data_IF_214391783931
#
_entry.id   IF_214391783931
#
_cell.length_a   1.000
_cell.length_b   1.000
_cell.length_c   1.000
_cell.angle_alpha   90.00
_cell.angle_beta   90.00
_cell.angle_gamma   90.00
#
_symmetry.space_group_name_H-M   'P 1'
#
loop_
_entity.id
_entity.type
_entity.pdbx_description
1 polymer ?
#
# COMPACT_ATOMS: atom_id res chain seq x y z
N UNK A 1 17.95 -18.28 -10.27
CA UNK A 1 17.38 -18.42 -8.79
C UNK A 1 15.66 -18.71 -9.45
N UNK A 2 14.86 -19.82 -8.90
CA UNK A 2 13.58 -20.10 -9.37
C UNK A 2 12.78 -19.33 -8.94
N UNK A 3 11.82 -18.14 -9.27
CA UNK A 3 10.88 -17.31 -9.28
C UNK A 3 9.58 -18.85 -9.13
N UNK A 4 9.74 -18.73 -7.49
CA UNK A 4 8.76 -19.61 -7.44
C UNK A 4 6.97 -18.64 -8.14
N UNK A 5 6.60 -19.02 -9.03
CA UNK A 5 5.30 -18.17 -9.54
C UNK A 5 4.48 -18.39 -8.96
N UNK A 6 3.90 -17.86 -7.87
CA UNK A 6 2.73 -17.45 -6.98
C UNK A 6 1.95 -17.81 -8.00
N UNK A 7 0.53 -18.43 -8.02
CA UNK A 7 -0.24 -18.97 -8.94
C UNK A 7 -1.24 -17.45 -8.82
N UNK A 8 -1.37 -17.09 -9.73
CA UNK A 8 -2.32 -15.75 -9.58
C UNK A 8 -3.58 -15.97 -9.87
N UNK A 9 -4.76 -15.57 -9.03
CA UNK A 9 -5.88 -15.91 -9.67
C UNK A 9 -6.74 -15.26 -10.75
N UNK A 10 -5.82 -14.27 -11.18
CA UNK A 10 -6.21 -13.18 -12.22
C UNK A 10 -6.01 -13.45 -13.76
N UNK A 11 -6.71 -13.46 -14.26
CA UNK A 11 -6.36 -13.33 -15.75
C UNK A 11 -5.85 -12.06 -16.42
N UNK A 12 -5.10 -11.96 -17.07
CA UNK A 12 -4.56 -10.62 -17.71
C UNK A 12 -5.59 -10.08 -18.67
N UNK A 13 -5.87 -8.82 -18.26
CA UNK A 13 -6.94 -7.76 -19.27
C UNK A 13 -6.13 -7.76 -20.28
N UNK A 14 -6.45 -6.69 -21.32
CA UNK A 14 -5.95 -6.28 -22.51
C UNK A 14 -4.51 -5.58 -22.29
N UNK A 15 -4.95 -4.81 -20.83
CA UNK A 15 -4.11 -3.37 -19.97
C UNK A 15 -2.68 -4.82 -19.24
N UNK A 16 -2.90 -5.74 -18.79
CA UNK A 16 -2.29 -6.36 -17.92
C UNK A 16 -1.21 -7.21 -19.18
N UNK A 17 -1.69 -7.30 -20.43
CA UNK A 17 -1.04 -8.01 -21.38
C UNK A 17 -0.02 -6.87 -22.26
N UNK A 18 -0.61 -5.83 -22.56
CA UNK A 18 0.43 -4.78 -22.42
C UNK A 18 1.00 -4.36 -21.57
N UNK A 19 1.00 -4.57 -20.05
CA UNK A 19 1.91 -4.25 -18.98
C UNK A 19 3.44 -5.48 -19.37
N UNK A 20 2.61 -6.73 -19.88
CA UNK A 20 3.61 -7.95 -19.77
C UNK A 20 4.42 -8.12 -20.51
N UNK A 21 3.98 -7.25 -22.01
CA UNK A 21 4.98 -7.31 -22.84
C UNK A 21 6.17 -5.60 -22.71
N UNK A 22 5.38 -4.84 -22.44
CA UNK A 22 5.90 -3.22 -22.54
C UNK A 22 6.72 -3.00 -20.49
N UNK A 23 6.14 -3.36 -19.98
CA UNK A 23 6.17 -3.08 -18.44
C UNK A 23 7.13 -2.28 -18.14
N UNK A 24 8.69 -3.34 -18.38
CA UNK A 24 9.86 -3.37 -17.91
C UNK A 24 10.46 -2.18 -18.65
N UNK A 25 10.39 -2.14 -20.38
CA UNK A 25 10.58 -1.22 -20.81
C UNK A 25 9.58 0.43 -20.45
N UNK A 26 8.47 0.39 -20.34
CA UNK A 26 8.05 1.75 -19.25
C UNK A 26 8.87 2.04 -18.58
N UNK A 27 9.16 1.29 -17.55
CA UNK A 27 9.87 1.29 -16.28
C UNK A 27 11.57 1.92 -16.58
N UNK A 28 12.15 1.53 -17.23
CA UNK A 28 13.25 1.78 -18.19
C UNK A 28 13.25 3.41 -18.52
N UNK A 29 12.50 3.65 -19.65
CA UNK A 29 11.76 5.20 -19.42
C UNK A 29 12.00 5.83 -18.73
N UNK A 30 11.67 6.13 -17.28
CA UNK A 30 11.45 6.82 -16.67
C UNK A 30 12.31 6.75 -15.40
N UNK A 31 12.99 5.28 -15.28
CA UNK A 31 14.03 5.04 -14.28
C UNK A 31 15.37 4.20 -15.11
N UNK A 32 16.23 4.80 -15.97
CA UNK A 32 17.43 4.52 -17.13
C UNK A 32 18.28 3.23 -15.92
N UNK A 33 18.60 3.75 -14.92
CA UNK A 33 19.70 3.01 -14.14
C UNK A 33 18.98 1.53 -13.59
N UNK A 34 17.86 1.34 -13.92
CA UNK A 34 17.21 0.05 -13.81
C UNK A 34 17.78 -1.12 -15.18
N UNK A 35 18.62 -1.95 -15.30
CA UNK A 35 19.13 -2.56 -16.70
C UNK A 35 18.29 -3.75 -16.38
N UNK A 36 18.14 -4.45 -18.13
CA UNK A 36 17.82 -5.38 -17.86
C UNK A 36 18.49 -6.77 -17.33
N UNK A 37 17.62 -7.69 -16.84
CA UNK A 37 18.24 -8.98 -15.86
C UNK A 37 19.20 -8.33 -14.72
N UNK A 38 18.54 -7.17 -14.39
CA UNK A 38 18.52 -7.22 -12.80
C UNK A 38 17.70 -7.47 -11.63
N UNK A 39 18.29 -7.92 -10.43
CA UNK A 39 17.15 -8.36 -9.30
C UNK A 39 16.45 -7.16 -9.79
N UNK A 40 16.47 -5.88 -9.24
CA UNK A 40 15.98 -4.72 -8.88
C UNK A 40 15.17 -4.57 -10.20
N UNK A 41 15.07 -4.41 -11.34
CA UNK A 41 14.08 -4.39 -12.14
C UNK A 41 12.66 -5.52 -12.47
N UNK A 42 13.43 -6.58 -11.69
CA UNK A 42 12.31 -7.68 -11.92
C UNK A 42 11.82 -7.53 -10.71
N UNK A 43 12.14 -7.50 -9.61
CA UNK A 43 11.29 -7.00 -8.34
C UNK A 43 10.31 -5.86 -8.46
N UNK A 44 11.05 -4.33 -9.31
CA UNK A 44 10.22 -3.57 -9.40
C UNK A 44 8.81 -3.78 -10.17
N UNK A 45 9.00 -4.55 -11.62
CA UNK A 45 8.15 -5.06 -12.22
C UNK A 45 7.36 -6.06 -11.88
N UNK A 46 7.41 -6.72 -10.92
CA UNK A 46 6.43 -7.83 -10.40
C UNK A 46 5.39 -7.18 -9.54
N UNK A 47 6.42 -6.01 -8.23
CA UNK A 47 5.57 -5.11 -7.58
C UNK A 47 4.23 -4.26 -7.85
N UNK A 48 5.01 -3.39 -9.27
CA UNK A 48 4.42 -2.82 -10.11
C UNK A 48 2.96 -3.71 -10.58
N UNK A 49 3.59 -4.85 -10.87
CA UNK A 49 2.12 -5.62 -11.09
C UNK A 49 1.14 -5.99 -9.96
N UNK A 50 1.68 -6.64 -8.43
CA UNK A 50 1.09 -6.42 -7.46
C UNK A 50 0.22 -5.24 -7.10
N UNK A 51 0.81 -4.39 -7.34
CA UNK A 51 0.50 -2.49 -6.29
C UNK A 51 -0.55 -2.04 -7.62
N UNK A 52 -0.30 -2.00 -8.66
CA UNK A 52 -1.26 -1.46 -9.37
C UNK A 52 -1.85 -2.37 -10.61
N UNK A 53 -1.03 -3.40 -11.25
CA UNK A 53 -2.07 -4.40 -12.57
C UNK A 53 -2.94 -5.09 -12.48
N UNK A 54 -2.48 -5.62 -10.53
CA UNK A 54 -3.51 -6.69 -10.79
C UNK A 54 -4.94 -6.70 -10.30
N UNK A 55 -5.23 -5.36 -9.96
CA UNK A 55 -6.48 -4.89 -9.74
C UNK A 55 -7.15 -4.39 -10.67
N UNK A 56 -6.58 -3.91 -11.53
CA UNK A 56 -7.38 -3.78 -12.88
C UNK A 56 -7.61 -4.80 -13.91
N UNK A 57 -6.45 -5.78 -13.90
CA UNK A 57 -6.56 -7.23 -14.26
C UNK A 57 -7.91 -7.78 -13.79
N UNK A 58 -7.84 -8.29 -12.34
CA UNK A 58 -9.19 -8.31 -11.71
C UNK A 58 -10.40 -7.80 -12.34
N UNK A 59 -10.53 -6.29 -12.03
CA UNK A 59 -11.75 -5.74 -11.94
C UNK A 59 -12.17 -6.03 -13.73
N UNK A 60 -11.52 -5.96 -14.79
CA UNK A 60 -11.25 -6.21 -16.12
C UNK A 60 -12.34 -7.82 -16.45
N UNK A 61 -11.58 -8.16 -15.64
CA UNK A 61 -11.86 -9.82 -15.93
C UNK A 61 -13.06 -10.61 -15.28
N UNK A 62 -13.90 -9.59 -14.01
CA UNK A 62 -15.11 -9.98 -13.08
C UNK A 62 -14.35 -10.80 -12.03
N UNK A 63 -13.32 -10.47 -11.87
CA UNK A 63 -12.57 -11.41 -10.30
C UNK A 63 -13.50 -10.57 -9.32
N UNK A 64 -13.96 -11.47 -8.21
CA UNK A 64 -14.50 -10.72 -7.49
C UNK A 64 -13.09 -10.55 -5.99
N UNK A 65 -13.56 -9.24 -5.48
CA UNK A 65 -12.44 -8.98 -4.02
C UNK A 65 -12.63 -9.95 -3.27
N UNK A 66 -13.73 -10.15 -3.34
CA UNK A 66 -14.14 -11.56 -1.84
C UNK A 66 -14.38 -12.84 -2.65
N UNK A 67 -13.86 -14.09 -2.43
CA UNK A 67 -14.32 -15.33 -2.96
C UNK A 67 -15.68 -15.52 -2.12
N UNK A 68 -16.53 -16.16 -2.59
CA UNK A 68 -17.83 -16.97 -1.85
C UNK A 68 -17.51 -17.86 -1.03
N UNK A 69 -18.10 -17.83 0.32
CA UNK A 69 -17.23 -18.89 1.05
C UNK A 69 -17.40 -20.35 0.76
N UNK A 70 -16.41 -21.01 1.33
CA UNK A 70 -16.75 -22.33 1.05
C UNK A 70 -17.74 -22.96 0.81
N UNK A 71 -18.51 -23.85 -0.47
CA UNK A 71 -19.36 -24.58 0.33
C UNK A 71 -19.48 -25.84 1.12
N UNK A 72 -20.01 -26.09 2.09
CA UNK A 72 -19.87 -27.24 2.94
C UNK A 72 -19.02 -27.30 4.22
N UNK A 73 -18.71 -25.72 4.53
CA UNK A 73 -18.14 -25.39 5.76
C UNK A 73 -19.11 -24.54 6.69
N UNK A 74 -19.54 -25.50 7.69
CA UNK A 74 -20.20 -24.62 8.97
C UNK A 74 -19.75 -23.84 9.14
N UNK A 75 -18.04 -23.64 9.13
CA UNK A 75 -17.52 -22.47 9.28
C UNK A 75 -17.73 -21.10 8.78
N UNK A 76 -17.98 -19.67 8.79
CA UNK A 76 -17.93 -18.54 7.91
C UNK A 76 -16.17 -18.59 7.79
N UNK A 77 -14.92 -19.11 6.94
CA UNK A 77 -13.86 -19.18 6.97
C UNK A 77 -13.95 -17.35 6.61
N UNK A 78 -12.51 -17.13 7.49
CA UNK A 78 -12.01 -15.66 7.37
C UNK A 78 -11.86 -15.48 6.06
N UNK A 79 -11.94 -15.34 4.91
CA UNK A 79 -11.43 -15.21 3.45
C UNK A 79 -10.78 -14.14 3.34
N UNK A 80 -9.56 -14.09 3.20
CA UNK A 80 -8.92 -12.38 2.44
C UNK A 80 -8.77 -11.47 1.02
N UNK A 81 -9.22 -10.80 1.00
CA UNK A 81 -9.21 -10.52 -0.65
C UNK A 81 -8.22 -10.99 -1.71
N UNK A 82 -8.96 -11.15 -2.95
CA UNK A 82 -8.38 -11.94 -3.77
C UNK A 82 -6.87 -11.54 -4.78
N UNK A 83 -7.30 -10.01 -4.49
CA UNK A 83 -6.32 -8.55 -4.93
C UNK A 83 -6.46 -7.94 -4.15
N UNK A 84 -5.54 -6.85 -4.00
CA UNK A 84 -5.75 -5.43 -3.49
C UNK A 84 -5.77 -4.54 -4.28
N UNK A 85 -6.92 -3.52 -4.43
CA UNK A 85 -7.03 -2.57 -4.90
C UNK A 85 -6.55 -1.43 -3.74
N UNK A 86 -5.57 -0.76 -4.39
CA UNK A 86 -4.79 0.97 -3.23
C UNK A 86 -5.25 2.17 -4.47
N UNK A 87 -5.60 2.14 -5.30
CA UNK A 87 -5.67 3.61 -6.19
C UNK A 87 -7.26 3.61 -6.46
N UNK A 88 -7.67 2.60 -6.58
CA UNK A 88 -9.41 2.64 -6.91
C UNK A 88 -9.41 3.07 -8.19
N UNK A 89 -8.41 2.76 -9.48
CA UNK A 89 -8.27 3.84 -10.48
C UNK A 89 -9.48 3.03 -11.24
N UNK A 90 -10.39 2.02 -11.23
CA UNK A 90 -11.13 1.34 -12.46
C UNK A 90 -12.57 2.13 -12.01
N UNK A 91 -12.83 2.52 -10.61
CA UNK A 91 -13.45 3.17 -10.16
C UNK A 91 -13.59 5.05 -10.65
N UNK A 92 -12.43 5.75 -10.59
CA UNK A 92 -12.23 6.76 -11.17
C UNK A 92 -12.16 7.24 -12.05
N UNK A 93 -12.02 6.08 -13.44
CA UNK A 93 -12.36 6.47 -14.40
C UNK A 93 -13.87 6.44 -14.53
N UNK A 94 -14.76 5.20 -14.12
CA UNK A 94 -15.86 5.10 -14.36
C UNK A 94 -16.65 6.18 -13.92
N UNK A 95 -15.92 7.10 -13.38
CA UNK A 95 -16.68 8.47 -12.95
C UNK A 95 -16.63 9.50 -13.57
N UNK A 96 -15.64 9.37 -14.62
CA UNK A 96 -15.64 10.66 -16.02
C UNK A 96 -16.67 10.09 -17.14
N UNK A 97 -17.39 8.88 -16.93
CA UNK A 97 -18.26 8.32 -18.30
C UNK A 97 -19.34 9.75 -17.78
N UNK A 98 -19.81 10.19 -18.74
CA UNK A 98 -21.12 10.66 -18.84
C UNK A 98 -22.27 10.59 -18.02
N UNK A 99 -23.04 11.80 -16.82
CA UNK A 99 -24.23 10.72 -16.26
C UNK A 99 -25.38 11.22 -17.55
N UNK A 100 -26.44 10.19 -17.06
CA UNK A 100 -27.17 9.95 -18.17
C UNK A 100 -27.98 11.29 -18.63
N UNK A 101 -28.19 12.53 -17.09
CA UNK A 101 -28.83 13.20 -17.20
C UNK A 101 -28.08 14.69 -17.44
N UNK A 102 -26.49 14.38 -17.50
CA UNK A 102 -25.71 15.45 -17.71
C UNK A 102 -25.41 16.58 -19.58
N UNK A 103 -25.68 17.66 -19.20
CA UNK A 103 -25.76 18.68 -20.60
C UNK A 103 -24.59 19.57 -20.41
N UNK A 104 -23.80 19.14 -21.43
CA UNK A 104 -22.46 20.53 -21.26
C UNK A 104 -23.72 22.30 -22.13
N UNK A 105 -23.35 22.81 -20.90
CA UNK A 105 -23.52 24.72 -21.13
C UNK A 105 -22.80 24.65 -22.47
N UNK A 106 -22.96 25.02 -23.84
CA UNK A 106 -22.00 25.93 -25.07
C UNK A 106 -21.87 26.97 -24.42
N UNK A 107 -20.58 27.35 -24.07
CA UNK A 107 -20.30 28.92 -23.96
C UNK A 107 -21.03 30.10 -24.77
N UNK A 108 -21.58 30.39 -24.20
CA UNK A 108 -22.30 32.03 -24.49
C UNK A 108 -20.60 32.85 -25.02
N UNK A 109 -20.76 33.07 -26.55
CA UNK A 109 -19.85 33.59 -27.18
C UNK A 109 -19.81 35.20 -27.12
N UNK A 110 -18.96 35.42 -26.88
CA UNK A 110 -18.43 36.71 -26.79
C UNK A 110 -19.11 37.40 -27.97
N UNK A 111 -19.42 38.88 -26.87
CA UNK A 111 -19.60 40.42 -28.01
C UNK A 111 -18.56 40.79 -29.15
N UNK A 112 -18.87 39.56 -30.38
CA UNK A 112 -18.16 39.87 -31.23
C UNK A 112 -19.58 40.09 -33.02
N UNK A 113 -19.15 41.31 -33.12
CA UNK A 113 -19.93 41.53 -34.22
C UNK A 113 -20.28 40.70 -35.62
N UNK A 114 -21.61 40.50 -35.74
CA UNK A 114 -22.25 40.14 -37.17
C UNK A 114 -21.06 40.14 -38.07
N UNK A 115 -21.31 39.28 -38.89
CA UNK A 115 -22.14 39.03 -40.47
C UNK A 115 -21.87 37.43 -41.06
N UNK A 116 -22.71 37.05 -41.57
CA UNK A 116 -23.02 36.27 -42.17
C UNK A 116 -23.52 34.78 -41.58
N UNK A 117 -25.29 34.95 -41.85
CA UNK A 117 -25.55 33.35 -41.23
C UNK A 117 -26.72 33.22 -43.10
N UNK A 118 -25.88 32.30 -43.79
CA UNK A 118 -27.11 31.52 -44.63
C UNK A 118 -26.89 30.32 -44.35
N UNK A 119 -28.44 29.64 -44.31
CA UNK A 119 -28.87 28.09 -44.17
C UNK A 119 -29.65 28.15 -43.17
N UNK A 120 -30.46 28.78 -42.36
CA UNK A 120 -31.20 28.27 -41.23
C UNK A 120 -32.71 28.00 -42.21
N UNK A 121 -33.27 26.84 -42.45
CA UNK A 121 -34.40 25.91 -42.08
C UNK A 121 -34.36 25.42 -41.00
N UNK A 122 -35.54 25.07 -40.44
CA UNK A 122 -36.16 24.89 -39.34
C UNK A 122 -35.93 25.19 -38.03
N UNK A 123 -36.05 26.37 -37.52
CA UNK A 123 -36.43 26.92 -36.34
C UNK A 123 -37.95 27.35 -36.48
N UNK A 124 -38.44 26.34 -35.10
CA UNK A 124 -39.79 26.67 -34.45
C UNK A 124 -39.85 27.80 -33.87
N UNK A 125 -40.41 28.65 -34.45
CA UNK A 125 -40.54 30.04 -33.13
C UNK A 125 -41.58 30.12 -32.65
N UNK A 126 -41.19 30.14 -30.98
CA UNK A 126 -42.19 30.55 -29.86
C UNK A 126 -41.30 31.18 -28.77
N UNK A 127 -40.84 32.88 -28.81
CA UNK A 127 -40.85 33.74 -27.82
C UNK A 127 -39.01 33.64 -27.93
N UNK A 128 -38.57 34.36 -28.96
CA UNK A 128 -37.28 35.13 -28.55
C UNK A 128 -36.45 34.05 -27.99
N UNK A 129 -36.03 33.01 -27.20
CA UNK A 129 -35.45 32.40 -26.42
C UNK A 129 -34.54 31.27 -27.38
N UNK A 130 -33.48 31.22 -27.88
CA UNK A 130 -32.79 30.49 -28.60
C UNK A 130 -32.58 28.88 -27.72
N UNK A 131 -33.14 28.29 -27.80
CA UNK A 131 -33.14 26.99 -26.61
C UNK A 131 -31.93 26.19 -27.43
N UNK A 132 -30.90 26.84 -27.13
CA UNK A 132 -29.29 25.80 -27.28
C UNK A 132 -29.50 24.29 -26.81
N UNK A 133 -29.79 23.50 -27.51
CA UNK A 133 -30.10 22.43 -27.21
C UNK A 133 -28.44 21.63 -26.33
N UNK A 134 -28.78 21.46 -25.11
CA UNK A 134 -27.31 20.98 -24.58
C UNK A 134 -27.16 19.90 -24.69
N UNK A 135 -25.13 19.58 -25.32
CA UNK A 135 -25.18 18.51 -25.89
C UNK A 135 -24.70 17.69 -24.60
N UNK A 136 -24.87 16.08 -24.96
CA UNK A 136 -23.88 15.32 -24.10
C UNK A 136 -22.45 16.00 -23.98
N UNK A 137 -21.96 15.71 -22.86
CA UNK A 137 -20.36 15.60 -23.18
C UNK A 137 -19.67 15.23 -23.92
N UNK A 138 -18.42 15.34 -24.43
CA UNK A 138 -17.69 15.07 -25.15
C UNK A 138 -16.81 13.94 -24.91
N UNK A 139 -17.25 12.42 -25.52
CA UNK A 139 -16.37 11.46 -24.46
C UNK A 139 -14.72 11.46 -25.13
N UNK A 140 -14.97 11.78 -26.57
CA UNK A 140 -13.35 12.19 -26.43
C UNK A 140 -12.34 12.97 -25.52
N UNK A 141 -13.08 14.25 -25.18
CA UNK A 141 -12.52 14.81 -23.78
C UNK A 141 -12.30 14.36 -22.56
N UNK A 142 -12.97 13.28 -22.34
CA UNK A 142 -13.02 12.37 -21.19
C UNK A 142 -12.33 11.33 -21.45
N UNK A 143 -12.10 10.78 -22.10
CA UNK A 143 -11.23 9.74 -22.49
C UNK A 143 -9.79 9.89 -22.68
N UNK A 144 -9.30 11.71 -22.92
CA UNK A 144 -8.12 12.03 -22.90
C UNK A 144 -8.20 12.00 -21.09
N UNK A 145 -8.99 12.53 -20.11
CA UNK A 145 -8.72 12.54 -18.81
C UNK A 145 -8.51 11.58 -18.30
N UNK A 146 -9.23 10.60 -18.56
CA UNK A 146 -8.96 9.11 -18.15
C UNK A 146 -7.39 8.44 -18.19
N UNK A 147 -6.70 8.92 -19.95
CA UNK A 147 -5.85 8.76 -20.33
C UNK A 147 -4.90 8.57 -19.27
N UNK A 148 -4.75 10.67 -19.07
CA UNK A 148 -4.07 11.50 -17.80
C UNK A 148 -3.86 10.96 -16.64
N UNK A 149 -4.65 10.59 -16.18
CA UNK A 149 -5.45 10.24 -14.75
C UNK A 149 -4.74 8.90 -14.46
N UNK A 150 -4.96 7.65 -15.77
CA UNK A 150 -4.56 6.34 -15.57
C UNK A 150 -2.63 6.54 -15.72
N UNK A 151 -2.13 7.41 -16.42
CA UNK A 151 -0.48 7.71 -16.43
C UNK A 151 -0.52 8.34 -14.92
N UNK A 152 -0.98 8.98 -14.71
CA UNK A 152 -0.51 9.93 -13.49
C UNK A 152 -0.45 8.85 -12.21
N UNK A 153 -1.38 8.13 -11.74
CA UNK A 153 -1.50 6.85 -10.75
C UNK A 153 -0.34 5.74 -11.26
N UNK A 154 0.10 5.38 -12.44
CA UNK A 154 0.77 4.67 -12.62
C UNK A 154 2.33 4.96 -12.45
N UNK A 155 2.51 5.85 -12.45
CA UNK A 155 4.00 7.16 -12.36
C UNK A 155 4.07 6.89 -10.64
N UNK A 156 2.77 7.42 -9.98
CA UNK A 156 2.74 7.39 -8.56
C UNK A 156 3.55 6.02 -7.32
N UNK A 157 2.58 5.45 -8.41
CA UNK A 157 3.03 3.79 -8.08
C UNK A 157 4.08 3.79 -8.11
N UNK A 158 5.07 3.76 -9.28
CA UNK A 158 5.84 3.38 -10.04
C UNK A 158 7.10 4.20 -8.93
N UNK A 159 7.16 5.64 -8.58
CA UNK A 159 8.17 6.58 -7.81
C UNK A 159 8.07 5.67 -6.71
N UNK A 160 6.63 5.84 -5.99
CA UNK A 160 6.74 5.22 -4.87
C UNK A 160 7.32 3.47 -4.38
N UNK A 161 7.60 2.73 -5.52
CA UNK A 161 8.46 1.19 -5.71
C UNK A 161 9.85 1.51 -5.93
N UNK A 162 10.26 2.28 -6.72
CA UNK A 162 11.17 2.95 -6.98
C UNK A 162 12.19 3.52 -6.23
N UNK A 163 11.23 5.11 -5.44
CA UNK A 163 12.60 5.89 -4.61
C UNK A 163 12.12 5.22 -3.28
N UNK A 164 10.69 4.79 -3.05
CA UNK A 164 10.43 4.31 -1.40
C UNK A 164 10.66 2.71 -1.14
N UNK A 165 9.84 1.97 -1.76
CA UNK A 165 10.34 0.43 -1.35
C UNK A 165 11.52 -0.44 -1.55
N UNK A 166 11.97 0.11 -3.13
CA UNK A 166 13.31 -0.54 -3.44
C UNK A 166 14.39 -0.40 -2.52
N UNK A 167 14.73 1.07 -2.15
CA UNK A 167 16.13 1.41 -1.62
C UNK A 167 15.36 0.79 0.33
N UNK A 168 14.06 1.10 0.60
CA UNK A 168 13.86 0.26 2.20
C UNK A 168 14.28 -1.26 1.91
N UNK A 169 13.63 -2.11 0.88
CA UNK A 169 13.92 -3.70 1.21
C UNK A 169 15.30 -3.96 1.51
N UNK A 170 16.28 -3.37 0.74
CA UNK A 170 17.67 -3.39 1.30
C UNK A 170 18.23 -3.48 2.69
N UNK A 171 17.65 -2.25 3.56
CA UNK A 171 17.90 -2.09 4.37
C UNK A 171 17.17 -2.85 5.63
N UNK A 172 15.79 -3.57 5.66
CA UNK A 172 14.96 -4.26 6.03
C UNK A 172 15.25 -5.76 5.51
N UNK A 173 16.37 -6.13 4.62
CA UNK A 173 16.50 -7.48 4.56
C UNK A 173 18.33 -7.69 5.19
N UNK A 174 18.78 -6.57 5.13
CA UNK A 174 20.29 -6.56 6.10
C UNK A 174 19.59 -6.72 7.71
N UNK A 175 18.32 -5.77 8.11
CA UNK A 175 18.12 -6.04 9.70
C UNK A 175 17.57 -7.34 9.93
N UNK A 176 17.14 -7.80 9.20
CA UNK A 176 16.60 -9.39 8.95
C UNK A 176 17.79 -10.07 8.94
N UNK A 177 18.74 -10.44 8.65
CA UNK A 177 19.73 -11.40 8.36
C UNK A 177 20.51 -10.91 9.43
N UNK A 178 20.82 -9.63 10.22
CA UNK A 178 21.72 -9.10 11.25
C UNK A 178 20.89 -9.28 12.26
N UNK A 179 19.18 -9.60 12.89
CA UNK A 179 18.60 -10.04 13.44
C UNK A 179 19.36 -10.65 14.94
N UNK A 180 19.58 -12.20 14.91
CA UNK A 180 20.79 -12.87 15.59
C UNK A 180 21.55 -11.85 16.48
N UNK A 181 22.63 -10.94 16.09
CA UNK A 181 23.71 -10.01 16.44
C UNK A 181 23.08 -8.82 17.63
N UNK A 182 21.78 -8.43 17.02
CA UNK A 182 21.04 -7.31 17.88
C UNK A 182 20.02 -7.85 19.36
N UNK A 183 19.81 -9.87 18.87
CA UNK A 183 19.35 -10.63 20.11
C UNK A 183 19.83 -12.02 19.41
N UNK A 184 20.10 -12.37 20.67
CA UNK A 184 20.25 -14.15 20.38
C UNK A 184 18.92 -14.80 19.63
N UNK A 185 17.82 -14.26 20.04
CA UNK A 185 16.42 -15.21 20.27
C UNK A 185 16.28 -14.69 18.74
N UNK A 186 16.52 -14.02 18.06
CA UNK A 186 16.14 -13.63 16.73
C UNK A 186 14.84 -12.82 16.23
N UNK A 187 14.24 -12.52 17.40
CA UNK A 187 12.74 -11.99 17.32
C UNK A 187 12.93 -10.77 17.41
N UNK A 188 14.00 -10.12 17.30
CA UNK A 188 14.54 -8.70 17.52
C UNK A 188 15.16 -8.51 16.22
N UNK A 189 14.63 -7.28 15.72
CA UNK A 189 15.28 -6.94 14.85
C UNK A 189 15.49 -5.43 14.78
N UNK A 190 16.99 -4.12 14.26
CA UNK A 190 17.25 -3.12 14.43
C UNK A 190 17.35 -2.47 12.69
N UNK A 191 16.28 -1.65 12.57
CA UNK A 191 16.77 -0.43 11.58
C UNK A 191 17.30 0.51 11.65
N UNK A 192 18.47 0.37 10.57
CA UNK A 192 19.39 2.00 10.76
C UNK A 192 18.77 3.15 10.31
N UNK A 193 17.48 3.61 10.25
CA UNK A 193 16.86 4.62 9.44
C UNK A 193 14.96 4.40 9.85
N UNK A 194 14.68 5.98 10.31
CA UNK A 194 13.58 6.26 10.45
C UNK A 194 12.72 6.48 9.54
N UNK A 195 11.26 6.16 9.02
CA UNK A 195 10.60 6.40 8.68
C UNK A 195 10.31 5.66 7.37
N UNK A 196 11.22 4.81 7.64
CA UNK A 196 11.56 3.87 6.14
C UNK A 196 9.77 2.73 6.31
N UNK A 197 9.34 2.50 4.81
CA UNK A 197 8.44 1.28 5.18
C UNK A 197 9.07 0.01 5.44
N UNK A 198 8.62 -0.89 6.24
CA UNK A 198 9.11 -1.91 6.56
C UNK A 198 8.45 -3.25 6.75
N UNK A 199 7.26 -3.27 6.90
CA UNK A 199 6.21 -4.43 7.42
C UNK A 199 5.79 -4.92 6.08
N UNK A 200 5.51 -3.86 4.58
CA UNK A 200 5.23 -5.33 3.75
C UNK A 200 6.33 -6.04 3.60
N UNK A 201 8.10 -5.65 3.35
CA UNK A 201 8.46 -6.75 3.65
C UNK A 201 9.34 -7.37 4.17
N UNK A 202 9.30 -7.02 5.39
CA UNK A 202 9.54 -8.04 6.45
C UNK A 202 8.81 -9.33 6.09
N UNK A 203 7.41 -9.19 5.62
CA UNK A 203 6.56 -10.49 5.88
C UNK A 203 6.92 -10.95 4.56
N UNK A 204 7.26 -10.41 3.42
CA UNK A 204 8.40 -10.71 2.48
C UNK A 204 9.68 -12.06 2.49
N UNK A 205 10.23 -10.85 3.01
CA UNK A 205 11.74 -11.21 3.41
C UNK A 205 11.75 -12.77 4.55
N UNK A 206 10.63 -12.47 5.53
CA UNK A 206 10.57 -14.01 6.15
C UNK A 206 10.08 -15.08 5.70
N UNK A 207 9.29 -15.07 4.77
CA UNK A 207 9.07 -16.17 4.14
C UNK A 207 10.23 -16.67 2.47
N UNK A 208 10.74 -15.43 2.02
CA UNK A 208 11.80 -15.53 1.00
C UNK A 208 13.29 -16.48 1.67
N UNK A 209 13.66 -15.64 3.08
CA UNK A 209 14.74 -16.27 3.76
C UNK A 209 14.46 -17.53 4.31
N UNK A 210 13.58 -18.12 4.33
CA UNK A 210 12.83 -19.39 5.81
C UNK A 210 12.75 -19.23 6.98
N UNK A 211 12.57 -17.82 6.76
CA UNK A 211 12.63 -17.21 8.69
C UNK A 211 11.19 -17.95 9.14
N UNK A 212 12.13 -19.42 10.69
CA UNK A 212 11.37 -19.94 11.19
C UNK A 212 10.23 -19.64 12.50
N UNK A 213 11.47 -18.56 12.87
CA UNK A 213 11.66 -17.77 14.21
C UNK A 213 11.11 -16.39 13.98
N UNK A 214 9.57 -16.10 13.92
CA UNK A 214 9.21 -15.03 13.13
C UNK A 214 9.71 -13.18 14.39
N UNK A 215 9.80 -12.55 13.82
CA UNK A 215 10.41 -11.45 14.15
C UNK A 215 9.06 -10.66 14.90
N UNK A 216 9.33 -10.34 16.46
CA UNK A 216 8.06 -9.84 17.16
C UNK A 216 8.24 -8.16 17.41
N UNK A 217 9.03 -7.59 17.39
CA UNK A 217 9.53 -6.22 17.08
C UNK A 217 10.89 -5.62 16.33
N UNK A 218 10.95 -4.17 15.99
CA UNK A 218 11.43 -3.43 15.17
C UNK A 218 11.79 -2.40 16.06
N UNK A 219 13.35 -2.23 16.09
CA UNK A 219 13.90 -1.24 17.43
C UNK A 219 14.51 -0.02 16.27
N UNK A 220 14.23 1.06 16.38
CA UNK A 220 14.81 2.33 15.11
C UNK A 220 14.27 3.68 16.44
N UNK A 221 15.57 4.67 15.60
CA UNK A 221 15.41 5.61 16.43
C UNK A 221 14.35 6.33 15.36
N UNK A 222 13.52 7.44 16.24
CA UNK A 222 12.90 8.08 15.98
C UNK A 222 12.95 10.09 15.42
N UNK A 223 12.39 10.64 14.80
CA UNK A 223 13.18 12.06 14.17
C UNK A 223 13.55 12.99 15.51
N UNK A 224 13.35 12.79 16.94
CA UNK A 224 13.52 13.16 17.96
C UNK A 224 14.71 12.86 18.41
N UNK A 225 14.75 11.46 18.10
CA UNK A 225 15.98 11.00 18.69
C UNK A 225 15.64 9.68 19.44
N UNK A 226 14.22 9.62 19.76
CA UNK A 226 13.85 8.35 20.72
C UNK A 226 14.25 7.08 20.34
N UNK A 227 14.45 6.29 20.86
CA UNK A 227 14.00 5.06 20.48
C UNK A 227 12.69 4.32 20.57
N UNK A 228 12.47 3.57 19.57
CA UNK A 228 11.09 2.99 19.52
C UNK A 228 11.63 1.36 19.45
N UNK A 229 10.52 0.82 20.17
CA UNK A 229 9.94 -0.62 20.45
C UNK A 229 8.99 -0.51 19.42
N UNK A 230 8.77 -1.25 18.53
CA UNK A 230 7.38 -1.14 17.69
C UNK A 230 7.20 -2.64 17.46
N UNK A 231 5.87 -2.94 17.60
CA UNK A 231 5.79 -4.55 17.44
C UNK A 231 4.96 -4.65 15.87
N UNK A 232 5.50 -6.34 15.56
CA UNK A 232 5.04 -6.62 14.40
C UNK A 232 4.01 -7.11 14.25
N UNK A 233 2.69 -6.81 13.30
CA UNK A 233 1.69 -7.56 13.30
C UNK A 233 1.62 -8.42 12.71
N UNK A 234 0.43 -9.46 13.21
CA UNK A 234 0.70 -10.49 12.48
C UNK A 234 0.14 -10.18 10.95
N UNK A 235 0.27 -11.06 10.26
CA UNK A 235 0.09 -10.75 7.98
C UNK A 235 -0.78 -10.60 8.37
N UNK A 236 -1.39 -10.13 7.77
CA UNK A 236 -3.19 -10.13 7.35
C UNK A 236 -3.89 -9.38 8.45
N UNK A 237 -3.49 -8.87 9.75
CA UNK A 237 -4.19 -8.32 10.67
C UNK A 237 -3.21 -7.48 11.49
N UNK A 238 -3.80 -5.89 10.69
CA UNK A 238 -3.69 -5.02 11.11
C UNK A 238 -3.44 -4.59 12.33
N UNK A 239 -4.34 -4.75 13.52
CA UNK A 239 -4.64 -4.54 14.71
C UNK A 239 -4.31 -6.05 15.58
N UNK A 240 -3.80 -6.66 15.41
CA UNK A 240 -3.26 -8.20 16.30
C UNK A 240 -1.74 -8.01 16.38
N UNK A 241 -1.13 -7.97 17.19
CA UNK A 241 0.64 -8.20 17.28
C UNK A 241 0.58 -9.45 17.10
N UNK A 242 2.06 -9.70 16.95
CA UNK A 242 2.54 -11.06 17.16
C UNK A 242 2.63 -11.14 18.48
N UNK A 243 3.57 -10.25 19.47
CA UNK A 243 3.41 -10.01 20.81
C UNK A 243 3.35 -8.48 21.04
N UNK A 244 2.27 -8.52 21.45
CA UNK A 244 2.47 -6.82 22.17
C UNK A 244 3.28 -6.24 23.37
N UNK A 245 3.55 -5.19 23.81
CA UNK A 245 4.17 -4.91 24.91
C UNK A 245 3.27 -5.07 26.40
N UNK A 246 3.51 -5.34 27.36
CA UNK A 246 2.92 -6.40 28.75
C UNK A 246 2.01 -5.17 29.14
N UNK A 247 0.66 -5.74 28.75
CA UNK A 247 -0.83 -4.98 29.60
C UNK A 247 -0.20 -4.04 30.68
N UNK A 248 -0.10 -4.44 32.00
CA UNK A 248 0.85 -3.29 32.86
C UNK A 248 1.47 -1.72 32.37
N UNK A 249 2.16 -2.34 30.81
CA UNK A 249 2.49 -1.19 30.52
C UNK A 249 2.42 0.09 30.16
N UNK A 250 1.18 -0.48 29.51
CA UNK A 250 -0.06 0.12 28.51
C UNK A 250 -0.59 1.45 28.56
N UNK A 251 -0.08 2.25 28.62
CA UNK A 251 -1.08 3.38 28.47
C UNK A 251 0.33 4.47 29.44
N UNK A 252 1.32 4.13 30.38
CA UNK A 252 2.42 4.74 31.29
C UNK A 252 3.44 4.94 30.47
N UNK A 253 3.68 6.08 31.02
CA UNK A 253 4.72 6.93 30.61
C UNK A 253 6.07 7.94 31.55
N UNK A 254 7.29 8.01 30.92
CA UNK A 254 7.92 8.56 32.00
C UNK A 254 8.72 7.72 32.69
N UNK A 255 8.86 8.34 33.97
CA UNK A 255 9.13 7.88 35.14
C UNK A 255 8.35 6.82 35.87
N UNK A 256 7.35 6.94 35.56
CA UNK A 256 6.09 5.89 36.29
C UNK A 256 6.21 4.80 35.20
N UNK A 257 5.99 4.74 34.44
CA UNK A 257 6.79 3.49 33.13
C UNK A 257 7.97 3.05 33.55
N UNK A 258 9.09 3.40 33.83
CA UNK A 258 10.83 2.74 34.01
C UNK A 258 10.40 2.52 35.14
N UNK A 259 10.19 2.94 36.28
CA UNK A 259 9.68 2.22 37.78
C UNK A 259 9.00 0.67 37.60
N UNK A 260 7.90 0.99 36.59
CA UNK A 260 6.99 -0.85 36.33
C UNK A 260 7.90 -1.33 35.99
N UNK A 261 8.40 -1.13 34.43
CA UNK A 261 9.21 -1.43 34.03
C UNK A 261 10.54 -2.18 34.61
N UNK A 262 10.98 -1.82 35.47
CA UNK A 262 12.79 -1.74 36.12
C UNK A 262 13.61 -1.20 34.51
N UNK A 263 13.07 -0.64 33.75
CA UNK A 263 13.93 0.09 32.97
C UNK A 263 14.20 1.38 32.71
N UNK A 264 15.18 2.15 33.17
CA UNK A 264 15.50 3.36 33.05
C UNK A 264 15.21 4.01 31.73
N UNK A 265 14.65 5.36 31.81
CA UNK A 265 14.43 6.22 30.52
C UNK A 265 13.82 5.56 29.48
N UNK A 266 12.78 5.10 30.02
CA UNK A 266 10.95 4.75 29.31
C UNK A 266 10.20 6.05 29.03
N UNK A 267 10.09 6.56 28.18
CA UNK A 267 9.40 7.29 27.60
C UNK A 267 7.39 7.32 26.96
N UNK A 268 6.90 6.25 26.61
CA UNK A 268 6.10 5.80 26.83
C UNK A 268 5.77 4.20 26.47
N UNK A 269 4.31 4.02 26.80
CA UNK A 269 3.89 2.84 26.37
C UNK A 269 2.26 3.20 25.72
N UNK A 270 2.39 2.76 24.58
CA UNK A 270 0.91 3.20 23.53
C UNK A 270 -0.29 2.09 24.27
N UNK A 271 -1.38 2.87 24.47
CA UNK A 271 -2.49 1.92 25.26
C UNK A 271 -2.94 0.35 25.11
N UNK A 272 -2.85 0.08 23.78
CA UNK A 272 -3.03 -1.48 22.91
C UNK A 272 -1.47 -1.68 23.07
N UNK A 273 -0.66 -1.29 23.34
CA UNK A 273 0.78 -2.14 23.73
C UNK A 273 1.32 -2.37 22.21
N UNK A 274 1.53 -1.55 21.29
CA UNK A 274 1.41 -2.12 19.57
C UNK A 274 2.72 -1.23 19.20
N UNK A 275 3.52 -0.26 20.20
CA UNK A 275 4.49 0.69 20.98
C UNK A 275 4.65 0.86 21.33
N UNK A 276 6.01 1.47 22.20
CA UNK A 276 6.48 1.72 23.20
C UNK A 276 8.37 2.61 23.10
N UNK A 277 8.19 3.56 23.99
CA UNK A 277 9.45 4.30 23.55
C UNK A 277 10.69 4.26 24.65
N UNK A 278 11.65 4.52 24.45
CA UNK A 278 13.04 4.99 25.14
C UNK A 278 13.87 5.80 24.81
N UNK A 279 14.58 6.21 25.79
CA UNK A 279 15.47 7.45 25.35
C UNK A 279 16.96 6.49 24.78
N UNK A 280 17.21 5.37 25.07
CA UNK A 280 18.29 4.88 24.43
C UNK A 280 18.25 3.24 23.90
N UNK A 281 19.23 2.76 22.89
CA UNK A 281 18.83 1.65 22.66
C UNK A 281 18.29 0.53 23.44
N UNK A 282 19.68 0.66 24.40
CA UNK A 282 19.78 -0.55 25.33
C UNK A 282 18.53 -0.70 26.23
N UNK A 283 17.82 0.89 26.19
CA UNK A 283 16.53 0.58 26.96
C UNK A 283 15.21 -0.60 26.21
N UNK A 284 15.47 0.39 24.82
CA UNK A 284 14.28 0.19 23.96
C UNK A 284 14.69 -1.56 23.34
N UNK A 285 15.34 -2.14 23.31
CA UNK A 285 16.66 -3.55 23.26
C UNK A 285 15.92 -4.33 24.75
N UNK A 286 15.80 -3.80 26.14
CA UNK A 286 15.43 -4.22 27.22
C UNK A 286 14.05 -4.39 27.41
N UNK A 287 13.54 -3.25 26.99
CA UNK A 287 12.09 -3.48 26.76
C UNK A 287 11.37 -4.43 25.68
N UNK A 288 11.82 -4.57 24.19
CA UNK A 288 11.64 -6.04 23.84
C UNK A 288 11.84 -7.34 24.51
N UNK A 289 13.61 -7.12 25.54
CA UNK A 289 13.65 -8.58 25.96
C UNK A 289 12.74 -8.77 27.29
N UNK A 290 11.90 -7.64 27.52
CA UNK A 290 11.43 -7.91 28.95
C UNK A 290 10.06 -8.55 28.74
N UNK A 291 9.46 -8.03 27.37
CA UNK A 291 8.11 -8.02 26.88
C UNK A 291 8.06 -9.73 26.20
N UNK A 292 9.47 -10.34 25.71
CA UNK A 292 9.64 -11.68 25.12
C UNK A 292 9.98 -12.92 26.26
N UNK A 293 10.41 -12.45 27.57
CA UNK A 293 10.32 -12.98 28.63
C UNK A 293 8.89 -13.16 29.86
N UNK A 294 8.27 -11.88 29.81
CA UNK A 294 6.76 -12.34 30.24
C UNK A 294 6.02 -13.09 29.50
N UNK A 295 6.05 -13.00 28.17
CA UNK A 295 5.20 -14.45 27.33
C UNK A 295 5.54 -15.56 27.33
N UNK A 296 6.52 -15.67 27.66
CA UNK A 296 7.39 -17.07 27.86
C UNK A 296 7.25 -17.52 29.17
N UNK A 297 6.73 -16.93 30.45
CA UNK A 297 5.97 -17.26 31.92
C UNK A 297 4.69 -17.33 31.68
N UNK A 298 3.95 -17.17 30.85
CA UNK A 298 2.77 -16.67 30.90
C UNK A 298 2.29 -18.71 30.52
N UNK A 299 2.56 -19.66 31.20
CA UNK A 299 1.83 -21.04 31.17
C UNK A 299 0.78 -20.82 30.51
N UNK A 300 0.38 -21.94 29.44
CA UNK A 300 -1.09 -21.87 28.77
C UNK A 300 -1.58 -22.89 29.94
N UNK A 301 -2.78 -22.32 30.67
CA UNK A 301 -3.38 -22.83 31.31
C UNK A 301 -4.63 -24.07 30.55
N UNK A 302 -4.22 -25.36 30.10
CA UNK A 302 -5.18 -25.97 29.05
C UNK A 302 -6.61 -26.39 29.94
#
# INVERSE_FOLDING_TARGET
MTTTTTTRCTKLSASGLVYRHYGRDVIRAHYPQLTYGSTELDWVYVRMYDEFMEAIDAIDTGVEPVPPPPTGSGSIGIVGPLYRDVTGLSSRVSRLNPRWNEVEETARDAHAGAAGVDDLDDIDDIDGTVVVRAAPPDPNARFEIACRMCGDDFLDVLTKVVEGDLPARSIVEDAVRGRTDVDASGEIMRLSSWGLPWKSELYELEYELGITVPIKYVLYEDQAGMWRVQCVSVRGKSFENRLGLPEEWRGVRDEDLSKMAGIDGCTFCHASGFIGGNVSYEGALEMARASLRAAGKVKVEF
#
